data_IF_207901719416
#
_entry.id   IF_207901719416
#
_cell.length_a   1.000
_cell.length_b   1.000
_cell.length_c   1.000
_cell.angle_alpha   90.00
_cell.angle_beta   90.00
_cell.angle_gamma   90.00
#
_symmetry.space_group_name_H-M   'P 1'
#
loop_
_entity.id
_entity.type
_entity.pdbx_description
1 polymer ?
#
# COMPACT_ATOMS: atom_id res chain seq x y z
N UNK A 1 -3.57 -26.25 4.89
CA UNK A 1 -4.51 -25.64 5.07
C UNK A 1 -4.71 -25.46 6.93
N UNK A 2 -4.56 -24.71 7.75
CA UNK A 2 -4.77 -24.78 8.94
C UNK A 2 -5.96 -24.92 9.06
N UNK A 3 -6.80 -25.80 10.20
CA UNK A 3 -7.98 -26.03 10.26
C UNK A 3 -8.63 -25.49 11.25
N UNK A 4 -8.86 -23.85 11.21
CA UNK A 4 -9.41 -22.86 12.17
C UNK A 4 -10.14 -23.25 13.36
N UNK A 5 -10.81 -24.17 13.00
CA UNK A 5 -11.85 -24.98 14.05
C UNK A 5 -11.06 -25.46 15.33
N UNK A 6 -10.41 -26.44 14.92
CA UNK A 6 -9.18 -26.67 16.03
C UNK A 6 -8.40 -25.62 16.91
N UNK A 7 -8.31 -24.76 16.47
CA UNK A 7 -7.40 -23.53 16.65
C UNK A 7 -8.73 -22.64 18.18
N UNK A 8 -9.54 -23.03 17.11
CA UNK A 8 -10.79 -22.35 17.78
C UNK A 8 -11.13 -23.60 19.48
N UNK A 9 -11.00 -24.53 19.82
CA UNK A 9 -10.87 -25.18 20.83
C UNK A 9 -9.91 -24.68 22.30
N UNK A 10 -9.11 -23.58 21.64
CA UNK A 10 -8.14 -23.21 22.48
C UNK A 10 -9.52 -22.26 23.10
N UNK A 11 -9.14 -22.11 24.73
CA UNK A 11 -10.35 -20.70 25.29
C UNK A 11 -8.88 -19.50 25.28
N UNK A 12 -8.85 -18.50 24.06
CA UNK A 12 -8.30 -17.90 23.99
C UNK A 12 -9.09 -16.73 23.30
N UNK A 13 -8.89 -15.35 23.27
CA UNK A 13 -9.37 -14.14 22.75
C UNK A 13 -8.80 -14.42 21.29
N UNK A 14 -9.29 -14.03 19.96
CA UNK A 14 -8.93 -13.47 19.48
C UNK A 14 -8.91 -12.36 18.33
N UNK A 15 -8.09 -12.03 17.80
CA UNK A 15 -7.87 -10.63 17.14
C UNK A 15 -7.29 -11.07 15.74
N UNK A 16 -8.40 -9.97 15.38
CA UNK A 16 -8.41 -9.97 13.69
C UNK A 16 -8.36 -8.32 12.92
N UNK A 17 -7.07 -8.32 12.74
CA UNK A 17 -6.14 -7.28 12.03
C UNK A 17 -7.24 -7.40 10.25
N UNK A 18 -7.93 -6.01 9.86
CA UNK A 18 -8.63 -5.75 8.58
C UNK A 18 -8.18 -4.44 8.20
N UNK A 19 -7.71 -4.46 6.81
CA UNK A 19 -7.77 -3.12 6.29
C UNK A 19 -8.79 -2.59 5.53
N UNK A 20 -9.29 -3.99 5.02
CA UNK A 20 -10.66 -2.95 4.30
C UNK A 20 -12.25 -4.28 4.02
N UNK A 21 -12.28 -4.33 5.16
CA UNK A 21 -13.87 -4.71 5.92
C UNK A 21 -15.04 -3.91 5.61
N UNK A 22 -15.62 -4.10 4.47
CA UNK A 22 -16.85 -2.79 4.03
C UNK A 22 -17.52 -3.24 5.18
N UNK A 23 -18.65 -2.65 5.85
CA UNK A 23 -20.05 -2.75 6.77
C UNK A 23 -21.20 -4.25 6.13
N UNK A 24 -20.63 -3.94 4.87
CA UNK A 24 -21.74 -4.78 3.62
C UNK A 24 -21.00 -6.40 3.60
N UNK A 25 -20.25 -6.29 3.77
CA UNK A 25 -19.64 -8.14 4.59
C UNK A 25 -19.64 -8.74 5.90
N UNK A 26 -19.41 -7.54 6.68
CA UNK A 26 -18.87 -7.78 8.28
C UNK A 26 -19.70 -8.99 8.50
N UNK A 27 -21.07 -9.10 8.70
CA UNK A 27 -21.93 -9.90 8.73
C UNK A 27 -21.41 -11.64 8.69
N UNK A 28 -20.89 -11.49 7.09
CA UNK A 28 -20.79 -12.85 6.76
C UNK A 28 -19.30 -13.07 7.17
N UNK A 29 -18.46 -11.85 7.28
CA UNK A 29 -16.98 -12.16 8.18
C UNK A 29 -17.37 -13.19 9.49
N UNK A 30 -17.90 -12.57 10.19
CA UNK A 30 -18.23 -13.15 11.42
C UNK A 30 -18.77 -14.17 11.71
N UNK A 31 -20.02 -14.45 10.78
CA UNK A 31 -20.78 -16.04 10.48
C UNK A 31 -19.63 -16.80 10.05
N UNK A 32 -18.63 -16.71 9.19
CA UNK A 32 -17.39 -17.70 9.06
C UNK A 32 -16.90 -17.99 9.97
N UNK A 33 -16.00 -16.82 10.72
CA UNK A 33 -15.05 -16.74 11.76
C UNK A 33 -15.76 -17.41 13.25
N UNK A 34 -16.79 -17.78 13.43
CA UNK A 34 -17.73 -18.16 14.88
C UNK A 34 -17.72 -16.66 15.58
N UNK A 35 -17.56 -15.40 15.16
CA UNK A 35 -17.16 -14.35 16.10
C UNK A 35 -18.72 -14.23 16.57
N UNK A 36 -18.73 -14.38 18.25
CA UNK A 36 -19.97 -14.13 19.04
C UNK A 36 -19.28 -12.29 19.57
N UNK A 37 -20.09 -11.59 19.07
CA UNK A 37 -20.43 -9.89 19.94
C UNK A 37 -18.96 -9.84 19.71
N UNK A 38 -18.33 -9.87 18.64
CA UNK A 38 -16.89 -9.08 18.35
C UNK A 38 -16.61 -7.83 18.75
N UNK A 39 -15.81 -7.04 19.67
CA UNK A 39 -15.50 -6.13 19.64
C UNK A 39 -14.81 -5.52 18.18
N UNK A 40 -15.77 -4.51 17.46
CA UNK A 40 -15.44 -3.85 16.45
C UNK A 40 -14.57 -2.45 16.50
N UNK A 41 -13.20 -2.20 16.21
CA UNK A 41 -12.49 -0.79 15.90
C UNK A 41 -12.33 -0.29 14.89
N UNK A 42 -12.63 0.48 14.35
CA UNK A 42 -12.28 1.54 12.88
C UNK A 42 -11.91 2.35 13.27
N UNK A 43 -10.30 2.68 12.68
CA UNK A 43 -9.41 3.20 12.45
C UNK A 43 -10.05 4.28 11.21
N UNK A 44 -9.75 6.03 10.99
CA UNK A 44 -10.07 6.32 9.92
C UNK A 44 -8.73 6.09 8.89
N UNK A 45 -9.16 6.31 7.53
CA UNK A 45 -7.85 5.64 6.63
C UNK A 45 -7.48 7.45 6.75
N UNK A 46 -7.76 8.40 7.15
CA UNK A 46 -7.51 9.65 6.43
C UNK A 46 -5.76 9.93 7.33
N UNK A 47 -4.61 10.27 6.50
CA UNK A 47 -3.39 10.28 6.27
C UNK A 47 -3.39 11.49 6.36
N UNK A 48 -3.63 12.81 7.18
CA UNK A 48 -3.48 14.35 7.52
C UNK A 48 -1.93 14.61 7.21
N UNK A 49 -0.95 13.79 6.62
CA UNK A 49 0.30 14.04 6.31
C UNK A 49 0.56 14.11 5.03
N UNK A 50 -0.59 13.57 4.26
CA UNK A 50 -0.01 13.32 2.72
C UNK A 50 -0.75 14.34 1.80
N UNK A 51 -0.13 14.67 0.78
CA UNK A 51 -0.45 15.45 0.04
C UNK A 51 -0.86 14.41 -1.32
N UNK A 52 -1.68 14.37 -2.30
CA UNK A 52 -2.22 14.02 -2.91
C UNK A 52 -2.33 14.65 -4.46
N UNK A 53 -1.72 14.56 -5.55
CA UNK A 53 -1.64 15.39 -6.81
C UNK A 53 -2.27 14.20 -7.89
N UNK A 54 -2.71 14.32 -8.46
CA UNK A 54 -3.17 14.01 -10.31
C UNK A 54 -2.42 14.51 -11.46
N UNK A 55 -1.45 13.64 -11.92
CA UNK A 55 -0.57 14.54 -14.21
C UNK A 55 -0.69 13.89 -14.63
N UNK A 56 -1.51 14.41 -15.70
CA UNK A 56 -1.55 13.62 -17.00
C UNK A 56 0.05 13.51 -17.39
N UNK A 57 0.69 12.59 -18.14
CA UNK A 57 1.52 12.38 -18.90
C UNK A 57 1.58 13.21 -19.83
N UNK A 58 2.22 14.08 -20.46
CA UNK A 58 2.06 15.15 -21.34
C UNK A 58 3.26 14.85 -22.51
N UNK A 59 4.62 14.37 -22.51
CA UNK A 59 5.30 14.11 -23.67
C UNK A 59 5.58 12.66 -24.26
N UNK A 60 5.42 13.20 -25.61
CA UNK A 60 6.00 11.66 -26.47
C UNK A 60 7.00 10.64 -25.43
N UNK A 61 7.21 9.67 -24.68
CA UNK A 61 7.61 9.02 -23.96
C UNK A 61 7.00 7.63 -23.33
N UNK A 62 7.51 7.11 -22.58
CA UNK A 62 6.87 5.85 -22.18
C UNK A 62 6.42 6.21 -20.75
N UNK A 63 5.02 5.45 -19.80
CA UNK A 63 5.34 6.28 -18.31
C UNK A 63 6.25 6.31 -17.34
N UNK A 64 7.26 5.49 -17.81
CA UNK A 64 8.45 4.82 -16.98
C UNK A 64 9.70 5.73 -17.30
N UNK A 65 9.78 6.26 -18.68
CA UNK A 65 10.91 7.18 -18.51
C UNK A 65 10.53 8.78 -17.86
N UNK A 66 8.90 9.06 -17.91
CA UNK A 66 8.26 10.19 -17.05
C UNK A 66 8.60 10.11 -15.88
N UNK A 67 8.38 9.22 -15.49
CA UNK A 67 8.14 8.79 -13.72
C UNK A 67 9.85 8.79 -13.36
N UNK A 68 10.73 8.01 -14.03
CA UNK A 68 12.05 8.02 -13.79
C UNK A 68 12.77 9.86 -13.81
N UNK A 69 12.66 10.55 -14.48
CA UNK A 69 12.72 11.77 -14.65
C UNK A 69 11.89 12.71 -13.44
N UNK A 70 10.82 12.36 -12.76
CA UNK A 70 10.19 13.42 -11.60
C UNK A 70 11.29 12.86 -10.62
N UNK A 71 11.09 11.64 -10.54
CA UNK A 71 11.81 10.85 -9.34
C UNK A 71 13.14 11.72 -9.04
N UNK A 72 14.18 11.68 -9.87
CA UNK A 72 15.40 11.84 -10.10
C UNK A 72 15.35 13.48 -10.33
N UNK A 73 14.51 14.54 -10.35
CA UNK A 73 14.01 15.49 -10.39
C UNK A 73 13.62 16.26 -8.98
N UNK A 74 12.70 15.14 -8.46
CA UNK A 74 12.46 15.93 -7.04
C UNK A 74 13.54 15.27 -5.78
N UNK A 75 14.09 14.14 -6.34
CA UNK A 75 15.43 13.94 -5.81
C UNK A 75 16.45 15.18 -5.55
N UNK A 76 16.63 15.71 -6.81
CA UNK A 76 18.25 16.46 -7.18
C UNK A 76 17.32 18.15 -6.58
N UNK A 77 16.78 18.47 -7.10
CA UNK A 77 16.14 19.62 -7.36
C UNK A 77 15.16 19.92 -6.75
N UNK A 78 14.29 19.31 -5.77
CA UNK A 78 13.19 19.87 -5.30
C UNK A 78 13.29 20.66 -4.16
N UNK A 79 14.14 20.43 -3.01
CA UNK A 79 14.73 20.84 -2.05
C UNK A 79 13.47 20.13 -0.89
N UNK A 80 12.57 19.61 -1.18
CA UNK A 80 11.37 19.35 -0.78
C UNK A 80 11.95 17.98 0.41
N UNK A 81 12.94 17.17 -0.07
CA UNK A 81 13.08 15.67 0.29
C UNK A 81 14.89 15.90 1.34
N UNK A 82 14.43 15.43 2.00
CA UNK A 82 16.16 15.47 2.87
C UNK A 82 16.85 13.78 2.64
N UNK A 83 17.76 14.08 1.49
CA UNK A 83 18.44 12.70 1.05
C UNK A 83 19.09 11.91 2.16
N UNK A 84 18.93 12.25 3.45
CA UNK A 84 19.98 11.29 4.28
C UNK A 84 18.85 10.46 5.18
N UNK A 85 17.45 10.81 4.74
CA UNK A 85 16.45 10.28 5.45
C UNK A 85 14.96 9.81 4.63
N UNK A 86 14.65 11.02 3.89
CA UNK A 86 13.32 10.26 3.06
C UNK A 86 14.21 9.18 1.92
N UNK A 87 12.52 8.89 1.32
CA UNK A 87 13.05 7.57 -0.04
C UNK A 87 12.17 8.22 -0.70
N UNK A 88 11.86 7.41 -2.01
CA UNK A 88 11.64 7.85 -2.87
C UNK A 88 10.72 6.30 -3.27
N UNK A 89 9.30 5.72 -3.42
CA UNK A 89 9.26 4.97 -3.73
C UNK A 89 8.20 5.22 -5.27
N UNK A 90 8.50 4.26 -6.29
CA UNK A 90 7.94 4.11 -7.63
C UNK A 90 7.04 3.03 -7.60
N UNK A 91 5.54 2.70 -7.83
CA UNK A 91 5.05 1.68 -8.16
C UNK A 91 4.69 1.66 -9.76
N UNK A 92 4.97 0.30 -10.30
CA UNK A 92 4.64 -0.03 -11.86
C UNK A 92 3.95 -1.15 -11.88
N UNK A 93 3.29 -1.17 -13.00
CA UNK A 93 2.65 -2.64 -13.55
C UNK A 93 2.95 -3.47 -13.31
N UNK A 94 3.73 -3.88 -14.16
CA UNK A 94 4.82 -5.21 -14.12
C UNK A 94 6.25 -5.21 -13.22
N UNK A 95 6.55 -6.45 -13.44
CA UNK A 95 8.45 -6.66 -13.17
C UNK A 95 9.28 -6.38 -13.96
N UNK A 96 8.88 -5.91 -15.63
CA UNK A 96 10.02 -5.95 -16.49
C UNK A 96 9.93 -4.36 -16.60
N UNK A 97 8.78 -3.89 -15.91
CA UNK A 97 8.86 -1.90 -16.05
C UNK A 97 9.54 -1.75 -14.75
N UNK A 98 9.48 -2.60 -13.82
CA UNK A 98 10.38 -2.37 -12.26
C UNK A 98 11.70 -2.34 -12.79
N UNK A 99 12.45 -3.29 -13.64
CA UNK A 99 13.59 -3.89 -13.96
C UNK A 99 14.37 -2.60 -14.46
N UNK A 100 13.44 -2.10 -15.85
CA UNK A 100 13.54 -1.31 -16.27
C UNK A 100 13.80 0.13 -15.94
N UNK A 101 12.50 0.70 -15.63
CA UNK A 101 12.74 2.08 -14.29
C UNK A 101 14.27 1.85 -13.52
N UNK A 102 14.14 0.56 -13.36
CA UNK A 102 15.56 0.51 -11.99
C UNK A 102 16.64 0.49 -13.20
N UNK A 103 17.03 0.49 -14.39
CA UNK A 103 18.31 0.23 -15.00
C UNK A 103 17.69 2.18 -15.71
N UNK A 104 16.95 3.10 -15.85
CA UNK A 104 16.66 4.13 -16.16
C UNK A 104 17.35 5.25 -14.82
N UNK A 105 17.08 4.53 -13.61
CA UNK A 105 17.17 5.08 -12.19
C UNK A 105 18.90 4.83 -12.07
N UNK A 106 19.67 4.01 -12.64
CA UNK A 106 20.96 3.74 -11.93
C UNK A 106 20.70 3.37 -11.13
N UNK A 107 19.78 2.14 -10.09
CA UNK A 107 19.36 1.97 -9.07
C UNK A 107 20.70 0.77 -9.40
N UNK A 108 21.59 0.21 -8.20
CA UNK A 108 22.19 -0.98 -7.99
C UNK A 108 21.56 -2.11 -7.79
#
# INVERSE_FOLDING_TARGET
>A
MVDLALIRNVRTQFVYLIATLPPTIQATFEEQNNLVNPKVIRASTNRRNLFYMVQRATRLGTLLEEGARRARDAWENSRLLDRARDKIILYVRTKEDAATLAELLCCS
#
